data_IF_612948895186
#
_entry.id   IF_612948895186
#
_cell.length_a   1.000
_cell.length_b   1.000
_cell.length_c   1.000
_cell.angle_alpha   90.00
_cell.angle_beta   90.00
_cell.angle_gamma   90.00
#
_symmetry.space_group_name_H-M   'P 1'
#
loop_
_entity.id
_entity.type
_entity.pdbx_description
1 polymer ?
#
# COMPACT_ATOMS: atom_id res chain seq x y z
N UNK A 1 -68.55 18.93 60.46
CA UNK A 1 -67.67 19.56 60.08
C UNK A 1 -66.32 18.66 59.70
N UNK A 2 -65.98 18.31 58.35
CA UNK A 2 -65.28 17.33 57.97
C UNK A 2 -64.36 18.44 57.13
N UNK A 3 -63.05 18.33 57.85
CA UNK A 3 -61.79 18.82 57.02
C UNK A 3 -61.29 18.01 56.02
N UNK A 4 -61.14 18.60 54.85
CA UNK A 4 -59.91 18.17 53.75
C UNK A 4 -58.76 18.36 53.93
N UNK A 5 -57.99 17.34 54.14
CA UNK A 5 -56.85 17.62 53.92
C UNK A 5 -55.92 17.33 52.46
N UNK A 6 -55.66 18.13 51.48
CA UNK A 6 -55.23 17.93 50.10
C UNK A 6 -53.41 18.07 50.35
N UNK A 7 -53.58 16.69 49.86
CA UNK A 7 -52.05 16.66 49.84
C UNK A 7 -51.40 16.56 48.66
N UNK A 8 -49.98 17.42 48.26
CA UNK A 8 -49.85 18.41 47.19
C UNK A 8 -48.69 17.02 46.94
N UNK A 9 -48.83 16.06 46.20
CA UNK A 9 -47.29 15.05 45.58
C UNK A 9 -46.49 15.81 44.52
N UNK A 10 -45.62 16.11 45.26
CA UNK A 10 -44.48 16.91 44.27
C UNK A 10 -43.80 15.53 43.39
N UNK A 11 -44.31 15.68 42.21
CA UNK A 11 -43.35 14.85 40.91
C UNK A 11 -41.81 15.38 40.51
N UNK A 12 -40.69 14.70 41.01
CA UNK A 12 -39.68 14.55 40.81
C UNK A 12 -39.20 14.19 39.27
N UNK A 13 -39.37 15.06 38.40
CA UNK A 13 -38.66 14.67 37.26
C UNK A 13 -37.43 14.45 36.94
N UNK A 14 -36.98 12.75 36.67
CA UNK A 14 -35.54 12.30 36.30
C UNK A 14 -35.20 12.82 34.87
N UNK A 15 -34.43 13.90 34.84
CA UNK A 15 -34.15 14.06 33.61
C UNK A 15 -33.18 13.14 33.20
N UNK A 16 -33.66 12.10 32.34
CA UNK A 16 -32.48 10.82 31.34
C UNK A 16 -31.41 11.97 30.41
N UNK A 17 -30.40 11.80 30.74
CA UNK A 17 -29.56 12.23 29.94
C UNK A 17 -28.87 11.46 28.73
N UNK A 18 -29.17 11.80 27.95
CA UNK A 18 -29.32 11.58 26.50
C UNK A 18 -27.61 11.27 26.18
N UNK A 19 -27.14 10.18 26.35
CA UNK A 19 -25.16 9.96 26.20
C UNK A 19 -25.27 10.70 24.68
N UNK A 20 -24.89 11.46 24.23
CA UNK A 20 -24.44 12.24 23.06
C UNK A 20 -24.00 10.70 22.75
N UNK A 21 -24.04 10.67 21.32
CA UNK A 21 -23.42 9.43 20.41
C UNK A 21 -22.08 9.60 19.94
N UNK A 22 -20.94 8.85 20.33
CA UNK A 22 -19.58 8.64 20.30
C UNK A 22 -19.36 9.08 18.78
N UNK A 23 -18.36 10.13 19.03
CA UNK A 23 -18.05 11.16 18.17
C UNK A 23 -17.44 9.78 17.00
N UNK A 24 -17.58 9.97 15.74
CA UNK A 24 -17.52 8.78 14.43
C UNK A 24 -15.99 9.01 14.68
N UNK A 25 -15.20 8.62 14.78
CA UNK A 25 -13.85 8.45 14.74
C UNK A 25 -13.36 8.73 12.90
N UNK A 26 -12.63 9.40 12.84
CA UNK A 26 -12.07 9.49 11.56
C UNK A 26 -12.50 8.10 10.45
N UNK A 27 -12.46 8.23 9.52
CA UNK A 27 -12.69 6.47 8.73
C UNK A 27 -11.25 6.20 8.62
N UNK A 28 -11.27 5.14 9.33
CA UNK A 28 -9.73 4.15 9.25
C UNK A 28 -9.55 3.99 8.02
N UNK A 29 -8.18 4.44 7.56
CA UNK A 29 -7.70 3.76 5.99
C UNK A 29 -7.40 2.73 6.13
N UNK A 30 -7.49 2.14 4.74
CA UNK A 30 -7.28 0.78 4.55
C UNK A 30 -5.72 0.86 3.24
N UNK A 31 -5.37 0.52 3.39
CA UNK A 31 -3.98 0.42 2.47
C UNK A 31 -3.69 -0.80 1.76
N UNK A 32 -3.66 -1.28 0.81
CA UNK A 32 -4.37 -2.73 -0.44
C UNK A 32 -2.53 -2.58 -0.53
N UNK A 33 -2.06 -3.66 -0.31
CA UNK A 33 -1.03 -3.65 -1.38
C UNK A 33 -1.05 -5.04 -2.38
N UNK A 34 -1.01 -4.73 -3.28
CA UNK A 34 -0.32 -5.56 -4.58
C UNK A 34 0.95 -5.95 -5.09
N UNK A 35 1.63 -7.02 -5.11
CA UNK A 35 2.73 -6.69 -5.46
C UNK A 35 3.50 -8.04 -5.55
N UNK A 36 4.72 -8.43 -5.77
CA UNK A 36 4.92 -9.37 -5.71
C UNK A 36 6.22 -9.89 -4.42
N UNK A 37 7.68 -10.60 -5.28
CA UNK A 37 8.17 -10.99 -4.04
C UNK A 37 8.69 -10.21 -2.84
N UNK A 38 9.14 -8.76 -3.58
CA UNK A 38 9.61 -7.97 -3.01
C UNK A 38 8.99 -7.38 -1.60
N UNK A 39 7.34 -7.57 -1.58
CA UNK A 39 6.43 -7.08 -0.63
C UNK A 39 6.08 -8.76 -0.09
N UNK A 40 6.06 -9.57 -0.40
CA UNK A 40 5.52 -10.89 -0.20
C UNK A 40 6.48 -11.63 1.08
N UNK A 41 7.87 -11.15 1.43
CA UNK A 41 8.01 -10.97 2.19
C UNK A 41 9.34 -12.99 1.95
N UNK A 42 9.24 -12.78 0.58
CA UNK A 42 10.44 -13.79 -0.09
C UNK A 42 11.54 -14.33 0.38
N UNK A 43 11.86 -15.39 1.30
CA UNK A 43 13.06 -15.95 1.92
C UNK A 43 13.67 -15.24 3.26
N UNK A 44 12.19 -14.20 3.63
CA UNK A 44 12.68 -14.02 4.86
C UNK A 44 11.84 -14.07 6.18
N UNK A 45 11.96 -13.94 7.10
CA UNK A 45 11.18 -14.36 8.86
C UNK A 45 10.17 -13.65 8.49
N UNK A 46 9.18 -13.72 9.04
CA UNK A 46 7.42 -12.83 8.69
C UNK A 46 7.79 -11.68 9.53
N UNK A 47 7.33 -10.60 9.33
CA UNK A 47 7.75 -9.61 9.60
C UNK A 47 8.50 -8.38 9.82
N UNK A 48 9.79 -8.90 8.78
CA UNK A 48 10.95 -8.36 8.22
C UNK A 48 10.75 -7.46 7.28
N UNK A 49 9.96 -7.76 6.04
CA UNK A 49 10.08 -7.07 5.14
C UNK A 49 9.01 -5.98 5.28
N UNK A 50 9.33 -4.52 4.18
CA UNK A 50 9.20 -3.31 4.04
C UNK A 50 7.17 -3.22 4.78
N UNK A 51 6.51 -3.84 3.89
CA UNK A 51 5.22 -3.65 4.32
C UNK A 51 5.01 -3.94 5.53
N UNK A 52 4.70 -5.53 6.06
CA UNK A 52 5.48 -5.23 7.28
C UNK A 52 5.99 -4.45 8.94
N UNK A 53 7.41 -3.38 7.86
CA UNK A 53 7.92 -2.33 8.66
C UNK A 53 7.05 -1.33 8.62
N UNK A 54 6.17 -1.02 7.43
CA UNK A 54 5.21 0.03 7.25
C UNK A 54 3.83 -0.15 8.25
N UNK A 55 3.32 -1.21 8.46
CA UNK A 55 2.23 -1.34 9.47
C UNK A 55 3.09 -1.25 10.92
N UNK A 56 3.99 -1.54 11.00
CA UNK A 56 4.59 -0.74 12.86
C UNK A 56 4.63 0.24 12.46
N UNK A 57 5.32 0.94 11.51
CA UNK A 57 5.60 2.61 11.39
C UNK A 57 4.45 3.24 11.85
N UNK A 58 3.25 3.17 11.14
CA UNK A 58 1.85 3.30 11.26
C UNK A 58 1.62 3.55 12.60
N UNK A 59 1.30 2.50 13.18
CA UNK A 59 1.12 2.14 14.78
C UNK A 59 1.87 3.31 15.26
N UNK A 60 3.56 3.12 15.88
CA UNK A 60 4.05 3.67 16.50
C UNK A 60 3.76 5.14 15.81
N UNK A 61 3.65 5.80 15.09
CA UNK A 61 3.26 7.23 14.50
C UNK A 61 1.50 7.39 14.80
N UNK A 62 0.72 6.72 15.47
CA UNK A 62 -0.58 6.81 16.10
C UNK A 62 -1.24 7.46 14.93
N UNK A 63 -1.05 6.46 13.78
CA UNK A 63 -1.92 6.57 12.42
C UNK A 63 -2.56 5.86 12.51
N UNK A 64 -4.03 5.94 12.59
CA UNK A 64 -5.00 5.24 12.33
C UNK A 64 -5.31 4.69 10.45
N UNK A 65 -5.03 3.89 10.33
CA UNK A 65 -4.58 2.79 9.05
C UNK A 65 -4.26 1.48 9.25
N UNK A 66 -4.95 0.63 8.83
CA UNK A 66 -4.54 -0.68 8.15
C UNK A 66 -4.21 -1.44 6.68
N UNK A 67 -3.01 -2.12 7.40
CA UNK A 67 -2.91 -2.63 6.21
C UNK A 67 -2.93 -3.83 5.77
N UNK A 68 -3.57 -4.29 4.18
CA UNK A 68 -3.69 -5.69 3.98
C UNK A 68 -2.32 -5.55 2.80
N UNK A 69 -1.62 -6.35 2.80
CA UNK A 69 -0.39 -7.35 2.05
C UNK A 69 -1.42 -8.44 1.12
N UNK A 70 -1.19 -8.38 0.31
CA UNK A 70 -2.22 -9.43 -0.87
C UNK A 70 -0.66 -9.25 -2.01
N UNK A 71 0.35 -9.37 -2.02
CA UNK A 71 0.94 -9.61 -2.17
C UNK A 71 1.70 -10.57 -2.81
N UNK A 72 2.02 -11.41 -3.97
CA UNK A 72 2.28 -12.57 -3.90
C UNK A 72 3.63 -13.27 -4.86
N UNK A 73 4.59 -13.87 -4.47
CA UNK A 73 6.19 -14.10 -4.72
C UNK A 73 6.10 -14.66 -6.42
N UNK A 74 6.89 -14.07 -7.36
CA UNK A 74 6.73 -14.57 -8.71
C UNK A 74 5.26 -13.80 -9.63
N UNK A 75 4.52 -13.11 -8.88
CA UNK A 75 3.61 -12.77 -9.38
C UNK A 75 3.77 -11.35 -10.51
N UNK A 76 3.16 -11.39 -11.65
CA UNK A 76 3.20 -10.55 -13.11
C UNK A 76 1.85 -9.61 -12.85
N UNK A 77 2.65 -8.28 -14.05
CA UNK A 77 1.29 -7.60 -13.98
C UNK A 77 0.00 -8.28 -14.32
N UNK A 78 0.04 -9.16 -15.40
CA UNK A 78 -1.17 -9.68 -15.59
C UNK A 78 -1.55 -10.59 -14.54
N UNK A 79 -0.88 -11.09 -13.63
CA UNK A 79 -1.36 -11.85 -12.02
C UNK A 79 -1.83 -10.61 -11.51
N UNK A 80 -1.66 -9.48 -10.74
CA UNK A 80 -2.23 -8.74 -10.05
C UNK A 80 -3.63 -8.11 -10.92
N UNK A 81 -3.41 -8.18 -12.11
CA UNK A 81 -4.50 -7.56 -12.45
C UNK A 81 -5.73 -8.23 -12.75
N UNK A 82 -5.55 -9.50 -12.38
CA UNK A 82 -7.00 -10.82 -12.58
C UNK A 82 -6.69 -10.81 -11.62
N UNK A 83 -6.22 -10.32 -10.10
CA UNK A 83 -7.07 -10.80 -9.20
C UNK A 83 -7.55 -9.24 -8.10
N UNK A 84 -7.15 -8.11 -8.87
CA UNK A 84 -7.40 -6.97 -8.51
C UNK A 84 -8.72 -6.50 -8.44
N UNK A 85 -10.02 -7.05 -9.11
CA UNK A 85 -10.95 -6.68 -8.92
C UNK A 85 -12.04 -7.13 -7.59
N UNK A 86 -11.46 -8.54 -7.31
CA UNK A 86 -11.95 -8.63 -6.29
C UNK A 86 -11.11 -8.55 -4.96
N UNK A 87 -9.94 -8.48 -4.75
CA UNK A 87 -9.52 -7.53 -3.63
C UNK A 87 -10.26 -5.92 -3.45
N UNK A 88 -10.43 -5.57 -4.39
CA UNK A 88 -11.07 -4.26 -4.23
C UNK A 88 -12.27 -4.00 -3.77
N UNK A 89 -13.02 -5.02 -4.07
CA UNK A 89 -14.32 -5.61 -3.52
C UNK A 89 -14.31 -5.78 -2.05
N UNK A 90 -13.91 -6.96 -1.62
CA UNK A 90 -13.61 -7.49 -0.47
C UNK A 90 -12.95 -6.49 0.08
N UNK A 91 -12.33 -5.76 0.06
CA UNK A 91 -11.37 -4.55 0.92
C UNK A 91 -11.79 -3.22 1.43
N UNK A 92 -12.17 -2.91 -0.15
CA UNK A 92 -12.44 -1.25 -0.08
C UNK A 92 -11.29 -0.51 0.74
N UNK A 93 -10.34 -0.50 -0.36
CA UNK A 93 -9.19 0.21 0.21
C UNK A 93 -9.12 1.85 -0.30
N UNK A 94 -9.03 2.62 0.55
CA UNK A 94 -8.87 3.85 0.32
C UNK A 94 -7.01 4.49 -0.43
N UNK A 95 -6.40 3.07 -0.61
CA UNK A 95 -5.65 3.46 -1.07
C UNK A 95 -4.74 2.25 -1.65
N UNK A 96 -4.52 2.08 -2.74
CA UNK A 96 -3.70 1.19 -3.60
C UNK A 96 -2.08 1.16 -3.51
N UNK A 97 -1.57 0.30 -3.39
CA UNK A 97 -0.17 0.49 -3.58
C UNK A 97 0.05 -0.72 -4.86
N UNK A 98 0.96 -0.06 -6.10
CA UNK A 98 0.96 -1.13 -7.12
C UNK A 98 2.75 -1.14 -7.00
N UNK A 99 2.65 -3.13 -6.64
CA UNK A 99 4.51 -2.91 -6.74
C UNK A 99 4.52 -4.20 -7.82
N UNK A 100 4.82 -3.80 -8.87
CA UNK A 100 4.55 -5.58 -9.56
C UNK A 100 5.36 -4.60 -11.12
N UNK A 101 5.70 -5.36 -11.82
CA UNK A 101 6.55 -5.38 -13.30
C UNK A 101 7.76 -5.78 -13.36
N UNK A 102 8.46 -6.33 -12.04
CA UNK A 102 9.80 -6.76 -12.18
C UNK A 102 9.44 -8.21 -12.59
N UNK A 103 9.09 -8.98 -12.49
CA UNK A 103 8.71 -10.44 -13.09
C UNK A 103 8.39 -10.29 -14.26
N UNK A 104 7.54 -9.33 -14.62
CA UNK A 104 7.16 -9.39 -16.26
C UNK A 104 8.88 -8.82 -17.37
N UNK A 105 9.37 -7.98 -16.82
CA UNK A 105 10.79 -7.88 -17.11
C UNK A 105 12.06 -9.03 -17.00
N UNK A 106 12.03 -9.85 -15.75
CA UNK A 106 12.64 -10.90 -15.71
C UNK A 106 12.53 -11.93 -17.10
N UNK A 107 11.10 -11.96 -16.82
CA UNK A 107 10.28 -13.15 -18.16
C UNK A 107 10.63 -12.83 -19.44
N UNK A 108 11.10 -11.49 -19.78
CA UNK A 108 11.08 -11.15 -21.15
C UNK A 108 9.99 -10.52 -21.48
N UNK A 109 8.61 -10.29 -21.27
CA UNK A 109 7.82 -10.15 -21.19
C UNK A 109 7.40 -8.77 -22.05
N UNK A 110 6.61 -8.08 -22.92
CA UNK A 110 6.82 -6.88 -23.53
C UNK A 110 6.27 -5.93 -22.51
N UNK A 111 7.10 -4.63 -22.53
CA UNK A 111 6.88 -3.45 -22.00
C UNK A 111 5.48 -2.81 -22.17
N UNK A 112 5.12 -2.88 -23.03
CA UNK A 112 4.03 -2.15 -23.28
C UNK A 112 2.21 -3.45 -22.88
N UNK A 113 2.74 -4.72 -22.65
CA UNK A 113 1.68 -5.10 -21.81
C UNK A 113 2.21 -4.86 -20.22
N UNK A 114 3.05 -4.98 -19.75
CA UNK A 114 3.17 -4.34 -17.98
C UNK A 114 3.23 -2.82 -18.33
N UNK A 115 2.89 -1.83 -18.61
CA UNK A 115 2.50 -0.59 -18.93
C UNK A 115 1.07 -0.77 -19.24
N UNK A 116 0.23 -1.45 -20.01
CA UNK A 116 -1.24 -1.29 -20.01
C UNK A 116 -1.73 -2.37 -18.60
N UNK A 117 -0.89 -3.12 -18.24
CA UNK A 117 -1.67 -3.73 -17.11
C UNK A 117 -2.06 -2.96 -15.80
N UNK A 118 -0.50 -2.15 -15.56
CA UNK A 118 -0.58 -1.42 -14.38
C UNK A 118 -1.44 -0.21 -14.69
N UNK A 119 -1.72 0.34 -16.00
CA UNK A 119 -2.26 1.43 -16.19
C UNK A 119 -4.07 1.03 -15.57
N UNK A 120 -4.50 -0.32 -16.28
CA UNK A 120 -5.71 -0.71 -15.88
C UNK A 120 -5.93 -0.73 -14.70
N UNK A 121 -5.12 -1.74 -13.69
CA UNK A 121 -5.03 -1.52 -12.44
C UNK A 121 -5.04 -0.03 -11.58
N UNK A 122 -4.73 0.48 -12.07
CA UNK A 122 -4.38 2.20 -11.26
C UNK A 122 -6.00 2.60 -11.67
N UNK A 123 -6.12 2.54 -13.17
CA UNK A 123 -8.04 3.06 -13.33
C UNK A 123 -9.08 2.09 -12.36
N UNK A 124 -9.05 0.86 -12.34
CA UNK A 124 -9.72 0.49 -11.20
C UNK A 124 -10.09 0.74 -10.29
N UNK A 125 -8.39 0.69 -8.99
CA UNK A 125 -8.74 1.16 -8.09
C UNK A 125 -9.09 2.74 -8.10
N UNK A 126 -9.20 3.59 -8.69
CA UNK A 126 -9.25 4.76 -8.74
C UNK A 126 -10.57 4.97 -9.25
N UNK A 127 -11.65 4.04 -10.03
CA UNK A 127 -13.02 3.89 -9.44
C UNK A 127 -13.62 3.20 -8.67
N UNK A 128 -12.90 2.33 -8.04
CA UNK A 128 -13.11 2.16 -6.62
C UNK A 128 -13.27 3.17 -5.57
N UNK A 129 -12.89 4.28 -5.61
CA UNK A 129 -12.94 5.29 -4.93
C UNK A 129 -11.21 5.40 -4.30
N UNK A 130 -10.35 4.72 -4.74
CA UNK A 130 -8.66 4.75 -3.62
C UNK A 130 -7.88 5.16 -4.42
N UNK A 131 -7.03 6.21 -3.88
CA UNK A 131 -5.48 7.03 -4.05
C UNK A 131 -5.01 5.70 -4.71
N UNK A 132 -3.98 5.74 -5.53
CA UNK A 132 -2.87 4.69 -5.93
C UNK A 132 -1.92 5.35 -5.42
N UNK A 133 -0.59 4.58 -5.34
CA UNK A 133 0.40 4.77 -5.39
C UNK A 133 1.42 3.34 -6.36
N UNK A 134 1.73 4.01 -7.11
CA UNK A 134 2.70 2.94 -8.05
C UNK A 134 3.93 3.30 -7.38
N UNK A 135 4.60 2.02 -7.39
CA UNK A 135 6.40 1.38 -7.07
C UNK A 135 6.52 1.50 -8.21
N UNK A 136 8.08 2.08 -8.96
CA UNK A 136 9.12 1.96 -9.88
C UNK A 136 9.64 0.98 -9.47
N UNK A 137 10.19 0.13 -10.48
CA UNK A 137 11.92 -0.86 -10.32
C UNK A 137 12.34 -0.51 -11.57
N UNK A 138 13.75 -1.15 -11.68
CA UNK A 138 14.56 -1.37 -12.62
C UNK A 138 15.23 -1.96 -12.63
N UNK A 139 15.63 -2.38 -13.94
CA UNK A 139 16.16 -3.89 -14.50
C UNK A 139 17.68 -3.67 -14.33
N UNK A 140 18.59 -4.90 -14.05
CA UNK A 140 19.86 -4.49 -13.81
C UNK A 140 20.83 -3.83 -15.59
N UNK A 141 21.75 -3.35 -14.90
CA UNK A 141 22.20 -2.88 -17.03
C UNK A 141 22.17 -3.53 -18.13
N UNK A 142 23.09 -5.07 -17.46
CA UNK A 142 23.19 -6.16 -18.57
C UNK A 142 21.81 -6.62 -19.26
N UNK A 143 20.47 -5.74 -19.21
CA UNK A 143 19.28 -5.71 -19.96
C UNK A 143 19.32 -5.00 -21.12
N UNK A 144 20.75 -3.97 -21.10
CA UNK A 144 21.19 -2.87 -22.47
C UNK A 144 20.21 -1.94 -21.49
N UNK A 145 20.76 -0.81 -22.26
CA UNK A 145 20.01 0.47 -21.81
C UNK A 145 19.10 0.95 -22.27
N UNK A 146 18.88 0.57 -23.47
CA UNK A 146 17.40 1.34 -23.60
C UNK A 146 15.91 0.18 -23.21
N UNK A 147 15.89 -0.91 -22.95
CA UNK A 147 15.27 -1.29 -22.25
C UNK A 147 15.40 -1.08 -20.83
N UNK A 148 16.38 -0.61 -20.30
CA UNK A 148 16.70 -0.23 -18.64
C UNK A 148 16.32 1.12 -18.90
N UNK A 149 16.13 1.75 -19.67
CA UNK A 149 15.88 3.22 -19.60
C UNK A 149 13.77 3.28 -20.04
N UNK A 150 13.87 2.38 -20.76
CA UNK A 150 12.37 2.16 -21.25
C UNK A 150 11.60 1.32 -20.06
N UNK A 151 11.94 0.68 -19.66
CA UNK A 151 11.39 -0.15 -18.45
C UNK A 151 11.29 0.69 -17.25
N UNK A 152 12.14 1.66 -16.97
CA UNK A 152 12.14 2.68 -15.91
C UNK A 152 10.91 3.47 -16.27
N UNK A 153 11.18 4.51 -17.04
CA UNK A 153 10.00 5.44 -17.73
C UNK A 153 8.48 4.55 -17.47
N UNK A 154 8.25 3.65 -17.96
CA UNK A 154 6.81 3.22 -17.97
C UNK A 154 6.13 3.21 -16.67
N UNK A 155 6.81 2.98 -15.28
CA UNK A 155 5.92 3.18 -14.23
C UNK A 155 5.53 4.67 -14.35
N UNK A 156 6.32 5.83 -14.28
CA UNK A 156 6.50 7.02 -14.63
C UNK A 156 5.15 7.75 -15.28
N UNK A 157 5.13 6.97 -16.26
CA UNK A 157 4.41 7.22 -17.58
C UNK A 157 2.87 7.18 -17.39
N UNK A 158 2.76 5.34 -16.51
CA UNK A 158 1.67 5.31 -15.85
C UNK A 158 0.77 5.78 -14.46
N UNK A 159 2.09 5.96 -14.04
CA UNK A 159 1.44 7.31 -12.71
C UNK A 159 1.48 8.97 -13.22
N UNK A 160 1.85 9.51 -14.37
CA UNK A 160 1.15 10.63 -14.48
C UNK A 160 -0.46 10.02 -15.28
N UNK A 161 -0.06 9.28 -16.30
CA UNK A 161 -2.13 9.14 -16.70
C UNK A 161 -2.91 8.82 -15.72
N UNK A 162 -2.21 7.97 -14.76
CA UNK A 162 -3.84 7.73 -13.63
C UNK A 162 -3.24 8.93 -12.31
N UNK A 163 -2.76 9.78 -12.49
CA UNK A 163 -2.87 10.96 -11.39
C UNK A 163 -2.45 10.18 -10.23
N UNK A 164 -1.57 8.83 -10.38
CA UNK A 164 -1.19 8.37 -9.21
C UNK A 164 -0.07 9.10 -8.57
N UNK A 165 0.25 8.79 -7.42
CA UNK A 165 1.45 8.98 -6.60
C UNK A 165 2.90 8.01 -7.28
N UNK A 166 4.16 8.42 -7.28
CA UNK A 166 5.05 7.51 -7.82
C UNK A 166 6.45 7.57 -7.26
N UNK A 167 6.68 5.97 -6.55
CA UNK A 167 8.18 5.96 -5.92
C UNK A 167 9.11 5.63 -7.03
N UNK A 168 9.90 6.25 -7.18
CA UNK A 168 10.70 5.90 -8.64
C UNK A 168 11.53 4.95 -9.19
N UNK A 169 11.98 4.16 -7.85
CA UNK A 169 12.90 3.43 -7.56
C UNK A 169 12.31 2.70 -6.33
N UNK A 170 11.97 1.32 -5.77
CA UNK A 170 11.82 0.64 -4.66
C UNK A 170 13.36 0.23 -3.91
N UNK A 171 14.43 0.22 -4.71
CA UNK A 171 15.51 -0.36 -4.04
C UNK A 171 16.38 0.39 -4.12
N UNK A 172 16.00 1.86 -4.43
CA UNK A 172 17.15 3.06 -4.45
C UNK A 172 17.86 3.07 -2.68
N UNK A 173 19.00 3.09 -3.17
CA UNK A 173 20.12 3.02 -1.76
C UNK A 173 20.30 1.26 -1.61
N UNK A 174 20.09 0.43 -2.17
CA UNK A 174 19.53 -0.93 -1.65
C UNK A 174 20.71 -1.07 -2.98
N UNK A 175 20.57 -1.60 -4.25
CA UNK A 175 20.64 -1.74 -5.51
C UNK A 175 21.67 -1.08 -5.82
N UNK A 176 21.71 0.25 -5.51
CA UNK A 176 22.85 1.10 -6.01
C UNK A 176 23.72 1.32 -5.15
N UNK A 177 23.38 0.76 -4.14
CA UNK A 177 24.84 0.96 -2.77
C UNK A 177 25.74 0.42 -2.85
N UNK A 178 27.31 1.35 -2.77
CA UNK A 178 28.70 0.44 -3.08
C UNK A 178 28.98 -0.80 -2.24
N UNK A 179 28.10 -1.24 -1.46
CA UNK A 179 28.11 -2.53 -1.13
C UNK A 179 26.76 -3.56 -1.26
N UNK A 180 25.85 -3.23 -2.17
CA UNK A 180 24.87 -3.59 -2.48
C UNK A 180 24.32 -5.19 -3.05
N UNK A 181 25.88 -5.91 -3.32
CA UNK A 181 25.84 -7.42 -3.19
C UNK A 181 25.79 -8.06 -1.27
N UNK A 182 26.17 -7.45 -0.84
CA UNK A 182 25.69 -7.96 0.87
C UNK A 182 24.25 -7.41 1.36
N UNK A 183 23.79 -6.50 0.56
CA UNK A 183 22.17 -6.50 1.18
C UNK A 183 21.25 -7.69 0.78
N UNK A 184 21.85 -8.28 -1.00
CA UNK A 184 20.47 -9.32 -1.24
C UNK A 184 21.55 -10.61 -0.60
N UNK A 185 20.13 -11.31 -1.22
CA UNK A 185 19.96 -13.07 -1.14
C UNK A 185 20.98 -13.30 -1.83
N UNK A 186 21.79 -14.58 -1.75
CA UNK A 186 22.36 -15.85 -2.45
C UNK A 186 21.51 -15.76 -4.43
N UNK A 187 21.01 -15.29 -4.02
CA UNK A 187 20.09 -15.46 -5.59
C UNK A 187 20.37 -14.04 -6.15
N UNK A 188 20.89 -12.97 -5.56
CA UNK A 188 21.12 -11.36 -6.57
C UNK A 188 19.90 -10.87 -6.65
N UNK A 189 18.61 -10.77 -6.15
CA UNK A 189 17.44 -10.41 -6.80
C UNK A 189 16.76 -10.10 -5.83
N UNK A 190 16.83 -11.03 -4.76
CA UNK A 190 15.76 -10.47 -3.30
C UNK A 190 16.46 -10.23 -2.00
N UNK A 191 15.96 -8.69 -2.14
CA UNK A 191 17.00 -7.96 -0.53
C UNK A 191 16.72 -8.53 0.89
N UNK A 192 18.17 -8.79 1.30
CA UNK A 192 17.79 -9.65 2.88
C UNK A 192 16.81 -8.48 3.90
N UNK A 193 16.47 -8.98 4.82
CA UNK A 193 16.08 -8.30 5.91
C UNK A 193 16.39 -6.83 6.46
N UNK A 194 17.91 -6.64 6.01
CA UNK A 194 18.95 -5.37 6.88
C UNK A 194 18.50 -4.22 5.32
N UNK A 195 17.97 -4.58 4.40
CA UNK A 195 17.66 -3.78 3.40
C UNK A 195 15.84 -3.39 3.23
N UNK A 196 15.37 -3.84 4.32
CA UNK A 196 13.98 -3.27 3.86
C UNK A 196 13.44 -2.44 5.03
N UNK A 197 14.41 -1.58 5.78
CA UNK A 197 14.44 -0.59 6.11
C UNK A 197 14.44 0.71 5.32
N UNK A 198 15.07 0.14 4.46
CA UNK A 198 15.84 1.75 3.34
C UNK A 198 14.27 1.30 2.36
N UNK A 199 13.65 0.44 1.99
CA UNK A 199 13.11 0.02 1.16
C UNK A 199 11.65 1.12 1.66
N UNK A 200 11.39 0.81 3.03
CA UNK A 200 10.46 1.36 3.71
C UNK A 200 10.40 2.90 3.24
N UNK A 201 11.50 3.64 4.00
CA UNK A 201 11.78 5.13 3.70
C UNK A 201 11.92 5.73 2.11
N UNK A 202 11.76 4.95 1.30
CA UNK A 202 11.50 5.18 -0.11
C UNK A 202 10.16 5.24 0.04
N UNK A 203 9.20 4.19 0.09
CA UNK A 203 7.96 4.05 -0.06
C UNK A 203 7.38 5.19 0.54
N UNK A 204 8.03 5.39 1.97
CA UNK A 204 7.58 6.32 3.08
C UNK A 204 7.15 7.91 2.95
N UNK A 205 8.15 8.26 2.28
CA UNK A 205 8.52 9.27 1.66
C UNK A 205 6.91 9.75 0.78
N UNK A 206 6.98 8.80 -0.21
CA UNK A 206 5.31 9.08 -0.93
C UNK A 206 4.05 8.82 -0.50
N UNK A 207 3.84 7.63 0.23
CA UNK A 207 3.02 7.23 0.75
C UNK A 207 2.79 8.59 2.30
N UNK A 208 3.30 8.47 2.93
CA UNK A 208 2.82 9.39 4.02
C UNK A 208 2.08 10.59 3.96
N UNK A 209 2.41 11.65 2.88
CA UNK A 209 1.43 13.09 2.43
C UNK A 209 0.34 12.17 1.71
N UNK A 210 -0.40 10.94 1.47
CA UNK A 210 -1.28 10.32 0.96
C UNK A 210 -2.15 9.89 2.39
N UNK A 211 -1.89 9.94 3.22
CA UNK A 211 -2.61 9.79 4.68
C UNK A 211 -3.61 10.43 4.75
N UNK A 212 -4.37 10.43 5.28
CA UNK A 212 -5.14 11.89 5.95
C UNK A 212 -5.12 11.58 7.65
#
# INVERSE_FOLDING_TARGET
MLAHCSVLALATWAGTGLAAPPRAGKPRQLILVVGDSLSAEYGLARGTGWVALLERRLTERGIAATVVNASISGDTTSGGRSRLAALLKQHQPTLVVLELGANDALRGLPLAMTRDNLAQMAAAARQAGAQVLVIGMQVPPNYGRKYSDDFAALFAQVARDAKAALVPFLLKGVADAPDAETLFQADRIHPRAEAHPTMLDNVWTVLRPLLK
#
